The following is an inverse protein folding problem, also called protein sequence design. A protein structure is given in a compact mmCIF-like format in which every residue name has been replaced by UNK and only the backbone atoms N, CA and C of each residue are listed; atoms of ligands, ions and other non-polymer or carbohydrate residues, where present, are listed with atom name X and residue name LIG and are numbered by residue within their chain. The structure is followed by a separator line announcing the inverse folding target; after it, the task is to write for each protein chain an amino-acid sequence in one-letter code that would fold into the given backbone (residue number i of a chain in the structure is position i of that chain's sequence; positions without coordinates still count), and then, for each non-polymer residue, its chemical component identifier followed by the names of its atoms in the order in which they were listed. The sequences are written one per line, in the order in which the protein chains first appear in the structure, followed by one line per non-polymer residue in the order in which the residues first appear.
data_IF_664409731375
#
_entry.id   IF_664409731375
#
_cell.length_a   1.000
_cell.length_b   1.000
_cell.length_c   1.000
_cell.angle_alpha   90.00
_cell.angle_beta   90.00
_cell.angle_gamma   90.00
#
_symmetry.space_group_name_H-M   'P 1'
#
loop_
_entity.id
_entity.type
_entity.pdbx_description
1 polymer ?
#
# COMPACT_ATOMS: atom_id res chain seq x y z
N UNK A 1 -71.66 16.90 -13.27
CA UNK A 1 -71.32 15.68 -13.14
C UNK A 1 -70.16 16.09 -14.31
N UNK A 2 -69.26 15.78 -13.64
CA UNK A 2 -67.88 15.27 -13.05
C UNK A 2 -67.42 14.41 -14.62
N UNK A 3 -66.34 14.60 -15.29
CA UNK A 3 -65.09 13.47 -16.08
C UNK A 3 -64.02 14.29 -16.01
N UNK A 4 -62.80 14.45 -15.18
CA UNK A 4 -61.48 13.62 -15.62
C UNK A 4 -60.80 13.70 -16.51
N UNK A 5 -60.08 15.21 -16.65
CA UNK A 5 -58.70 14.90 -16.39
C UNK A 5 -57.35 13.45 -17.14
N UNK A 6 -56.96 13.78 -17.60
CA UNK A 6 -55.12 12.64 -17.99
C UNK A 6 -54.34 13.65 -18.65
N UNK A 7 -53.41 14.26 -17.63
CA UNK A 7 -52.12 14.46 -17.72
C UNK A 7 -51.39 13.49 -17.67
N UNK A 8 -50.53 13.24 -18.52
CA UNK A 8 -49.51 12.42 -19.04
C UNK A 8 -48.35 12.72 -18.25
N UNK A 9 -47.84 12.56 -16.83
CA UNK A 9 -46.89 13.27 -16.71
C UNK A 9 -45.25 12.18 -17.00
N UNK A 10 -44.69 12.45 -17.91
CA UNK A 10 -43.62 11.68 -18.25
C UNK A 10 -42.44 11.71 -17.15
N UNK A 11 -42.38 10.50 -16.06
CA UNK A 11 -41.46 10.13 -15.03
C UNK A 11 -39.90 9.79 -15.82
N UNK A 12 -39.25 11.07 -16.10
CA UNK A 12 -37.88 10.83 -16.42
C UNK A 12 -36.81 10.15 -15.04
N UNK A 13 -36.74 8.62 -15.32
CA UNK A 13 -36.17 7.86 -14.17
C UNK A 13 -34.85 8.48 -14.51
N UNK A 14 -34.27 9.23 -13.73
CA UNK A 14 -33.09 9.79 -13.74
C UNK A 14 -32.24 8.26 -13.25
N UNK A 15 -31.72 7.68 -13.73
CA UNK A 15 -30.34 6.11 -13.31
C UNK A 15 -29.50 6.63 -12.85
N UNK A 16 -29.30 7.12 -11.46
CA UNK A 16 -28.02 7.28 -10.55
C UNK A 16 -27.18 6.25 -11.05
N UNK A 17 -26.19 6.51 -12.05
CA UNK A 17 -25.27 5.37 -12.00
C UNK A 17 -24.28 6.04 -10.70
N UNK A 18 -24.58 5.41 -10.05
CA UNK A 18 -23.69 4.93 -8.77
C UNK A 18 -22.08 4.92 -9.35
N UNK A 19 -21.13 5.86 -9.45
CA UNK A 19 -19.63 5.33 -9.87
C UNK A 19 -19.39 4.74 -8.61
N UNK A 20 -19.18 3.99 -8.43
CA UNK A 20 -18.32 3.53 -7.17
C UNK A 20 -16.72 3.77 -6.83
N UNK A 21 -17.11 5.64 -6.36
CA UNK A 21 -15.57 5.71 -6.44
C UNK A 21 -15.55 5.14 -4.82
N UNK A 22 -14.00 4.19 -5.27
CA UNK A 22 -13.22 3.52 -5.16
C UNK A 22 -12.44 4.10 -4.17
N UNK A 23 -12.90 3.99 -2.86
CA UNK A 23 -12.30 5.29 -1.64
C UNK A 23 -10.36 4.97 -1.30
N UNK A 24 -10.11 5.78 -1.38
CA UNK A 24 -8.77 5.47 -1.21
C UNK A 24 -8.64 4.72 0.00
N UNK A 25 -7.26 4.31 0.16
CA UNK A 25 -7.27 3.67 1.83
C UNK A 25 -7.15 4.72 2.68
N UNK A 26 -7.19 4.26 4.13
CA UNK A 26 -7.61 5.38 5.18
C UNK A 26 -5.94 5.75 5.75
N UNK A 27 -5.48 4.31 5.52
CA UNK A 27 -3.70 3.95 6.03
C UNK A 27 -2.84 3.08 5.38
N UNK A 28 -1.85 2.89 5.51
CA UNK A 28 -1.23 1.59 4.76
C UNK A 28 -0.18 1.66 6.19
N UNK A 29 0.14 0.09 6.05
CA UNK A 29 1.15 -0.55 6.81
C UNK A 29 2.83 -0.46 6.17
N UNK A 30 3.67 0.21 6.64
CA UNK A 30 4.64 -0.08 6.05
C UNK A 30 5.73 -1.38 7.15
N UNK A 31 6.69 -2.43 6.33
CA UNK A 31 7.10 -3.19 7.15
C UNK A 31 8.55 -2.91 6.62
N UNK A 32 9.58 -3.14 7.51
CA UNK A 32 10.94 -3.64 6.78
C UNK A 32 11.00 -4.79 7.23
N UNK A 33 11.56 -5.63 6.51
CA UNK A 33 11.91 -7.22 6.67
C UNK A 33 13.15 -7.52 5.53
N UNK A 34 14.10 -7.91 6.89
CA UNK A 34 15.30 -8.89 6.37
C UNK A 34 15.14 -9.87 5.89
N UNK A 35 16.05 -10.45 5.19
CA UNK A 35 15.62 -11.89 4.43
C UNK A 35 17.16 -12.42 3.81
N UNK A 36 17.38 -13.92 3.90
CA UNK A 36 18.31 -14.39 3.39
C UNK A 36 17.96 -15.59 2.33
N UNK A 37 18.85 -16.30 1.84
CA UNK A 37 18.66 -17.24 1.38
C UNK A 37 18.90 -18.81 1.90
N UNK A 38 19.33 -18.10 3.38
CA UNK A 38 20.18 -19.43 4.30
C UNK A 38 18.58 -19.87 4.88
N UNK A 39 19.15 -21.49 5.26
CA UNK A 39 17.38 -22.09 6.20
C UNK A 39 17.03 -21.10 7.01
N UNK A 40 16.05 -20.45 7.71
CA UNK A 40 15.76 -19.89 8.88
C UNK A 40 13.96 -20.25 8.63
N UNK A 41 13.10 -19.54 10.14
CA UNK A 41 11.82 -19.47 10.26
C UNK A 41 11.54 -18.25 9.31
N UNK A 42 10.07 -18.15 9.16
CA UNK A 42 9.52 -16.67 8.62
C UNK A 42 8.69 -15.91 9.44
N UNK A 43 9.11 -15.01 10.16
CA UNK A 43 8.65 -14.60 11.44
C UNK A 43 7.13 -14.41 11.15
N UNK A 44 6.06 -15.08 12.29
CA UNK A 44 5.02 -15.07 12.37
C UNK A 44 3.76 -14.06 11.68
N UNK A 45 4.53 -12.57 11.56
CA UNK A 45 4.10 -11.37 11.46
C UNK A 45 4.19 -10.91 10.32
N UNK A 46 4.34 -11.92 9.43
CA UNK A 46 4.54 -11.69 8.05
C UNK A 46 3.78 -12.86 7.28
N UNK A 47 3.27 -13.44 7.77
CA UNK A 47 2.10 -14.44 7.22
C UNK A 47 1.19 -13.92 6.47
N UNK A 48 0.41 -12.90 6.59
CA UNK A 48 -0.12 -12.30 5.52
C UNK A 48 0.50 -11.31 4.13
N UNK A 49 1.58 -11.61 4.11
CA UNK A 49 2.64 -11.03 2.94
C UNK A 49 3.79 -12.19 2.52
N UNK A 50 3.80 -13.22 3.39
CA UNK A 50 4.87 -14.29 3.05
C UNK A 50 4.49 -15.02 1.78
N UNK A 51 3.46 -15.07 1.33
CA UNK A 51 3.49 -15.47 -0.10
C UNK A 51 4.17 -14.97 -1.41
N UNK A 52 4.20 -13.44 -1.07
CA UNK A 52 4.50 -12.60 -1.59
C UNK A 52 6.06 -12.16 -1.74
N UNK A 53 6.57 -12.27 -0.04
CA UNK A 53 8.37 -12.80 0.18
C UNK A 53 8.69 -14.01 -0.81
N UNK A 54 8.31 -15.28 -0.34
CA UNK A 54 8.56 -16.44 -0.76
C UNK A 54 8.86 -16.49 -2.91
N UNK A 55 8.12 -15.73 -2.96
CA UNK A 55 8.18 -15.72 -4.53
C UNK A 55 9.45 -14.98 -4.84
N UNK A 56 10.31 -13.85 -3.84
CA UNK A 56 11.67 -13.55 -4.57
C UNK A 56 12.82 -14.84 -4.20
N UNK A 57 12.51 -15.77 -4.12
CA UNK A 57 14.16 -16.80 -3.47
C UNK A 57 14.16 -16.82 -2.59
N UNK A 58 13.81 -16.12 -1.92
CA UNK A 58 13.97 -16.03 -0.71
C UNK A 58 13.91 -17.29 0.78
N UNK A 59 14.61 -17.22 1.86
CA UNK A 59 14.31 -18.92 2.86
C UNK A 59 13.88 -18.17 3.83
N UNK A 60 14.27 -17.32 4.23
CA UNK A 60 14.22 -16.85 6.20
C UNK A 60 14.11 -15.19 6.09
N UNK A 61 13.02 -14.91 6.78
CA UNK A 61 12.33 -13.38 6.49
C UNK A 61 12.35 -13.02 8.45
N UNK A 62 12.31 -11.76 8.93
CA UNK A 62 12.80 -11.12 9.74
C UNK A 62 12.14 -10.06 9.86
N UNK A 63 10.96 -9.51 10.61
CA UNK A 63 10.65 -7.83 10.34
C UNK A 63 11.86 -7.01 11.49
N UNK A 64 12.35 -6.33 10.73
CA UNK A 64 13.18 -5.18 11.83
C UNK A 64 12.06 -3.87 11.82
N UNK A 65 11.54 -3.74 11.68
CA UNK A 65 10.39 -2.59 11.99
C UNK A 65 8.94 -2.69 11.05
N UNK A 66 8.11 -2.08 11.98
CA UNK A 66 6.88 -1.52 11.42
C UNK A 66 6.25 -0.64 11.71
N UNK A 67 5.71 -0.21 11.04
CA UNK A 67 4.74 1.60 11.13
C UNK A 67 3.78 1.62 10.64
N UNK A 68 2.41 2.60 11.01
CA UNK A 68 1.24 2.66 10.32
C UNK A 68 0.94 4.23 9.50
N UNK A 69 0.92 4.33 8.33
CA UNK A 69 1.05 5.69 7.78
C UNK A 69 -0.10 5.94 7.39
N UNK A 70 -0.29 7.27 7.87
CA UNK A 70 -1.94 7.58 7.64
C UNK A 70 -2.13 7.89 6.04
N UNK A 71 -2.11 7.73 4.87
CA UNK A 71 -2.09 7.96 3.65
C UNK A 71 -2.65 9.06 2.87
N UNK A 72 -1.78 9.84 3.46
CA UNK A 72 -1.96 11.53 2.97
C UNK A 72 -0.61 11.99 2.55
N UNK A 73 -0.86 13.60 2.42
CA UNK A 73 0.62 13.80 1.46
C UNK A 73 1.37 14.50 3.07
N UNK A 74 2.82 13.94 2.79
CA UNK A 74 3.68 14.80 3.93
C UNK A 74 3.56 13.48 5.15
N UNK A 75 2.96 11.89 4.66
CA UNK A 75 2.77 11.04 5.65
C UNK A 75 4.37 10.65 5.40
N UNK A 76 5.13 10.37 6.85
CA UNK A 76 6.60 10.07 6.71
C UNK A 76 6.62 8.66 8.02
N UNK A 77 7.11 7.62 7.70
CA UNK A 77 7.54 6.44 8.58
C UNK A 77 9.13 6.21 8.86
N UNK A 78 9.51 6.14 10.23
CA UNK A 78 11.20 5.68 10.17
C UNK A 78 10.97 4.26 10.35
N UNK A 79 11.71 2.77 9.62
CA UNK A 79 11.29 1.87 9.68
C UNK A 79 12.45 1.30 10.26
N UNK A 80 13.66 1.68 11.02
CA UNK A 80 14.98 1.07 11.00
C UNK A 80 15.85 1.10 10.49
N UNK A 81 17.16 0.74 10.85
CA UNK A 81 18.69 0.72 9.98
C UNK A 81 18.38 1.57 8.99
N UNK A 82 18.15 2.99 9.33
CA UNK A 82 18.19 4.35 8.35
C UNK A 82 16.71 4.19 8.01
N UNK A 83 15.95 3.60 7.24
CA UNK A 83 15.23 3.51 6.65
C UNK A 83 13.85 4.00 6.93
N UNK A 84 13.87 5.13 5.06
CA UNK A 84 12.23 6.37 5.66
C UNK A 84 11.61 5.80 4.46
N UNK A 85 10.24 5.72 4.84
CA UNK A 85 9.38 5.50 3.78
C UNK A 85 8.58 7.58 3.91
N UNK A 86 8.36 7.81 2.84
CA UNK A 86 7.62 8.86 2.72
C UNK A 86 6.51 9.04 1.50
N UNK A 87 5.27 9.64 2.08
CA UNK A 87 4.12 9.77 1.10
C UNK A 87 3.85 10.94 0.26
N UNK A 88 3.63 11.27 -1.13
CA UNK A 88 3.77 13.08 -1.55
C UNK A 88 2.58 12.96 -2.47
N UNK A 89 2.23 14.16 -2.92
CA UNK A 89 1.33 14.22 -4.27
C UNK A 89 0.43 13.09 -3.83
N UNK A 90 -0.30 13.04 -3.06
CA UNK A 90 -1.65 12.02 -2.81
C UNK A 90 -2.92 12.67 -3.45
N UNK A 91 -3.22 11.81 -4.26
CA UNK A 91 -4.61 11.93 -5.20
C UNK A 91 -5.13 10.64 -5.40
N UNK A 92 -6.38 10.60 -4.77
CA UNK A 92 -7.09 9.29 -4.74
C UNK A 92 -6.58 7.68 -4.03
N UNK A 93 -6.24 6.84 -4.72
CA UNK A 93 -5.45 5.92 -4.85
C UNK A 93 -3.77 6.09 -5.25
N UNK A 94 -3.61 7.27 -6.17
CA UNK A 94 -2.26 7.21 -6.18
C UNK A 94 -1.60 8.15 -5.18
N UNK A 95 0.11 7.78 -5.28
CA UNK A 95 1.07 8.12 -4.22
C UNK A 95 1.84 8.77 -4.94
N UNK A 96 3.22 9.85 -4.94
CA UNK A 96 4.13 9.67 -4.88
C UNK A 96 5.11 9.12 -3.73
N UNK A 97 5.74 7.65 -3.85
CA UNK A 97 6.59 6.73 -2.67
C UNK A 97 8.11 7.50 -3.13
N UNK A 98 8.43 7.85 -1.61
CA UNK A 98 9.63 7.92 -1.52
C UNK A 98 10.18 6.59 -0.82
N UNK A 99 11.51 6.02 -1.13
CA UNK A 99 12.08 5.47 0.03
C UNK A 99 13.23 5.59 0.52
N UNK A 100 14.07 5.99 1.22
CA UNK A 100 15.09 6.44 1.60
C UNK A 100 15.93 5.76 2.64
N UNK A 101 17.24 5.79 3.06
CA UNK A 101 18.31 5.31 3.58
C UNK A 101 19.25 5.55 3.97
N UNK A 102 19.42 6.45 5.34
CA UNK A 102 20.68 7.20 5.77
C UNK A 102 20.36 8.66 5.27
N UNK A 103 19.09 9.32 4.49
CA UNK A 103 18.87 10.67 3.52
C UNK A 103 19.19 10.28 2.36
N UNK A 104 20.06 9.34 2.10
CA UNK A 104 20.22 8.78 0.31
C UNK A 104 18.86 8.17 0.02
N UNK A 105 18.29 8.49 -0.79
CA UNK A 105 17.30 8.24 -2.08
C UNK A 105 17.43 6.78 -2.64
N UNK A 106 16.23 5.79 -2.30
CA UNK A 106 16.76 4.77 -2.62
C UNK A 106 15.75 3.85 -3.93
N UNK A 107 14.35 4.50 -3.78
CA UNK A 107 13.56 4.83 -4.55
C UNK A 107 12.71 5.85 -4.21
N UNK A 108 12.26 6.16 -5.37
CA UNK A 108 11.03 7.78 -6.03
C UNK A 108 10.30 7.32 -6.80
N UNK A 109 9.17 6.95 -6.90
CA UNK A 109 8.08 6.22 -7.85
C UNK A 109 6.77 6.72 -7.37
N UNK A 110 5.60 6.67 -8.46
CA UNK A 110 4.46 7.11 -8.68
C UNK A 110 3.80 5.60 -8.23
N UNK A 111 2.75 5.76 -7.71
CA UNK A 111 2.22 4.31 -7.31
C UNK A 111 0.86 4.53 -7.29
N UNK A 112 -0.52 2.96 -7.50
CA UNK A 112 -1.62 3.38 -7.15
C UNK A 112 -1.95 2.15 -6.89
N UNK A 113 -2.38 2.41 -5.28
CA UNK A 113 -2.47 1.22 -4.10
C UNK A 113 -3.59 0.44 -4.35
N UNK A 114 -4.06 -0.57 -4.03
CA UNK A 114 -4.68 -1.35 -4.36
C UNK A 114 -5.10 -2.33 -3.20
N UNK A 115 -6.43 -2.23 -2.57
CA UNK A 115 -6.58 -3.02 -1.08
C UNK A 115 -6.10 -4.07 -1.07
N UNK A 116 -6.13 -4.76 -1.46
CA UNK A 116 -5.46 -6.26 -1.70
C UNK A 116 -4.66 -6.78 -2.28
N UNK A 117 -3.28 -5.44 -2.61
CA UNK A 117 -1.83 -5.71 -3.02
C UNK A 117 -0.81 -4.89 -2.28
N UNK A 118 -0.36 -5.88 -1.45
CA UNK A 118 1.27 -5.03 -1.11
C UNK A 118 2.00 -4.79 -2.52
N UNK A 119 2.85 -3.61 -1.68
CA UNK A 119 3.77 -3.44 -3.16
C UNK A 119 4.73 -3.48 -2.39
N UNK A 120 5.87 -4.11 -2.83
CA UNK A 120 7.62 -4.93 -2.52
C UNK A 120 8.04 -3.82 -3.20
N UNK A 121 9.77 -3.63 -2.52
CA UNK A 121 10.81 -2.74 -2.97
C UNK A 121 11.90 -4.13 -2.15
N UNK A 122 12.53 -3.97 -3.05
CA UNK A 122 14.06 -5.12 -2.81
C UNK A 122 15.35 -4.54 -2.91
N UNK A 123 16.34 -4.44 -1.83
CA UNK A 123 17.75 -3.67 -2.27
C UNK A 123 18.74 -4.66 -0.93
N UNK A 124 19.84 -4.56 -1.52
CA UNK A 124 20.84 -5.34 -0.87
C UNK A 124 21.13 -4.93 0.78
N UNK A 125 21.56 -5.90 1.77
CA UNK A 125 22.16 -5.68 2.79
C UNK A 125 23.64 -5.45 3.15
N UNK A 126 24.06 -4.31 3.37
CA UNK A 126 25.24 -4.64 3.50
C UNK A 126 25.73 -5.63 4.68
N UNK A 127 24.90 -5.93 5.48
CA UNK A 127 25.35 -7.06 5.99
C UNK A 127 25.29 -8.20 5.51
N UNK A 128 25.10 -8.75 4.49
CA UNK A 128 24.56 -9.85 3.62
C UNK A 128 23.18 -10.36 3.40
N UNK A 129 22.53 -10.65 2.39
CA UNK A 129 21.59 -10.58 2.54
C UNK A 129 20.12 -9.57 1.38
N UNK A 130 19.06 -9.53 1.89
CA UNK A 130 18.40 -8.26 1.33
C UNK A 130 17.31 -7.84 2.60
N UNK A 131 17.21 -6.59 2.50
CA UNK A 131 15.88 -5.86 2.66
C UNK A 131 15.07 -5.49 2.07
N UNK A 132 13.88 -5.86 2.45
CA UNK A 132 12.73 -5.32 2.25
C UNK A 132 11.85 -4.33 2.29
N UNK A 133 11.14 -3.44 1.80
CA UNK A 133 10.29 -2.59 2.15
C UNK A 133 8.87 -2.97 1.44
N UNK A 134 7.86 -3.52 2.79
CA UNK A 134 6.76 -3.52 2.10
C UNK A 134 5.44 -2.61 2.72
N UNK A 135 4.73 -2.25 1.50
CA UNK A 135 4.15 -1.56 2.04
C UNK A 135 2.41 -1.96 1.13
N UNK A 136 1.41 -2.00 2.47
CA UNK A 136 0.10 -3.07 2.64
C UNK A 136 -0.90 -1.88 2.81
N UNK A 137 -1.87 -1.62 2.01
CA UNK A 137 -3.17 -0.53 2.38
C UNK A 137 -3.66 -1.59 3.49
N UNK A 138 -4.26 -0.03 4.24
CA UNK A 138 -5.34 -0.31 5.26
C UNK A 138 -6.56 0.00 5.05
#
# INVERSE_FOLDING_TARGET
MKTLRTAVAALCWLGLTAVLAQTAPESVSVRLVTASRDAGAAEPRLQDVLPLLQNLGLKSFRLEGESNLAFRDGAAATLGKGYRLELSEVQGRNAMVRVSQNQRDLVRTRLSLREDKPVTWVFDDPAGGKVIVVLKPR
#
